data_IF_464072948559
#
_entry.id   IF_464072948559
#
_cell.length_a   1.000
_cell.length_b   1.000
_cell.length_c   1.000
_cell.angle_alpha   90.00
_cell.angle_beta   90.00
_cell.angle_gamma   90.00
#
_symmetry.space_group_name_H-M   'P 1'
#
loop_
_entity.id
_entity.type
_entity.pdbx_description
1 polymer ?
#
# COMPACT_ATOMS: atom_id res chain seq x y z
N UNK A 1 11.04 14.35 11.18
CA UNK A 1 10.08 15.28 10.42
C UNK A 1 8.96 16.04 10.06
N UNK A 2 7.91 14.75 11.14
CA UNK A 2 6.60 15.48 11.04
C UNK A 2 6.24 17.01 12.50
N UNK A 3 7.27 17.64 11.68
CA UNK A 3 7.29 19.19 13.09
C UNK A 3 7.07 20.25 12.20
N UNK A 4 7.18 20.59 10.88
CA UNK A 4 6.61 21.56 9.68
C UNK A 4 6.29 20.85 8.47
N UNK A 5 5.11 21.49 8.39
CA UNK A 5 4.62 21.18 6.90
C UNK A 5 4.80 22.52 6.39
N UNK A 6 5.77 23.29 6.22
CA UNK A 6 5.92 24.51 5.61
C UNK A 6 6.73 24.36 4.29
N UNK A 7 6.24 24.52 3.11
CA UNK A 7 7.08 24.40 1.83
C UNK A 7 8.92 24.36 1.89
N UNK A 8 9.01 25.23 2.50
CA UNK A 8 10.41 25.12 3.07
C UNK A 8 11.11 23.98 3.64
N UNK A 9 10.43 23.50 4.48
CA UNK A 9 11.21 21.95 5.17
C UNK A 9 10.93 20.76 4.52
N UNK A 10 10.13 21.19 3.26
CA UNK A 10 9.58 20.12 2.42
C UNK A 10 10.93 20.03 1.34
N UNK A 11 10.89 21.22 0.50
CA UNK A 11 12.11 21.97 -0.20
C UNK A 11 13.19 21.23 0.48
N UNK A 12 13.90 21.46 1.62
CA UNK A 12 15.62 21.30 2.51
C UNK A 12 15.14 19.80 2.44
N UNK A 13 14.42 18.95 3.13
CA UNK A 13 14.24 17.74 3.00
C UNK A 13 14.34 16.83 1.25
N UNK A 14 14.12 17.62 0.82
CA UNK A 14 14.43 17.02 -0.77
C UNK A 14 16.09 17.12 -1.35
N UNK A 15 16.45 18.51 -0.72
CA UNK A 15 17.58 18.98 -0.59
C UNK A 15 18.60 17.72 -0.18
N UNK A 16 18.71 17.53 1.09
CA UNK A 16 19.10 16.56 1.66
C UNK A 16 18.94 15.09 0.98
N UNK A 17 17.58 14.50 0.69
CA UNK A 17 17.62 13.37 -0.38
C UNK A 17 18.01 13.20 -1.45
N UNK A 18 18.53 14.68 -2.21
CA UNK A 18 19.52 14.65 -3.18
C UNK A 18 20.84 14.62 -3.04
N UNK A 19 20.92 15.56 -1.83
CA UNK A 19 22.42 15.27 -1.61
C UNK A 19 23.14 14.20 -1.14
N UNK A 20 22.07 13.35 -0.47
CA UNK A 20 22.62 11.82 0.04
C UNK A 20 22.61 10.51 -0.96
N UNK A 21 21.78 10.71 -2.05
CA UNK A 21 21.61 9.91 -3.10
C UNK A 21 23.11 10.34 -3.90
N UNK A 22 23.01 11.63 -4.56
CA UNK A 22 24.53 11.99 -4.71
C UNK A 22 25.83 11.67 -4.36
N UNK A 23 26.16 11.65 -3.01
CA UNK A 23 26.95 11.15 -1.93
C UNK A 23 27.49 9.33 -2.23
N UNK A 24 26.20 8.69 -2.68
CA UNK A 24 26.05 7.49 -2.54
C UNK A 24 26.20 6.86 -3.65
N UNK A 25 26.57 7.57 -5.09
CA UNK A 25 27.23 7.20 -6.27
C UNK A 25 28.51 6.09 -6.14
N UNK A 26 28.37 4.80 -6.50
CA UNK A 26 29.62 3.68 -6.45
C UNK A 26 30.17 4.21 -7.79
N UNK A 27 31.57 4.28 -6.99
CA UNK A 27 32.61 3.96 -8.50
C UNK A 27 32.45 3.09 -9.20
N UNK A 28 32.89 3.11 -10.61
CA UNK A 28 32.31 1.99 -11.50
C UNK A 28 32.64 0.45 -11.38
N UNK A 29 31.87 -0.49 -11.05
CA UNK A 29 32.44 -1.57 -11.18
C UNK A 29 31.47 -2.44 -9.99
N UNK A 30 31.11 -1.51 -9.07
CA UNK A 30 29.98 -2.29 -7.50
C UNK A 30 29.26 -3.30 -8.24
N UNK A 31 28.47 -4.44 -8.17
CA UNK A 31 27.34 -5.02 -8.62
C UNK A 31 26.04 -4.67 -7.75
N UNK A 32 26.49 -4.67 -6.60
CA UNK A 32 25.20 -4.56 -5.45
C UNK A 32 25.32 -3.12 -4.85
N UNK A 33 23.96 -2.42 -4.47
CA UNK A 33 23.65 -0.89 -3.94
C UNK A 33 24.21 -1.28 -3.06
N UNK A 34 24.71 -0.35 -2.22
CA UNK A 34 25.29 -0.06 -1.01
C UNK A 34 24.01 0.03 0.02
N UNK A 35 23.96 0.07 1.20
CA UNK A 35 23.04 0.52 2.10
C UNK A 35 22.13 1.91 2.30
N UNK A 36 23.53 2.43 2.49
CA UNK A 36 23.04 3.95 2.24
C UNK A 36 22.54 4.88 0.81
N UNK A 37 23.03 3.51 -0.29
CA UNK A 37 22.04 4.40 -1.59
C UNK A 37 20.84 3.67 -1.49
N UNK A 38 20.59 2.47 -0.92
CA UNK A 38 18.94 2.15 -1.07
C UNK A 38 17.86 3.00 -0.05
N UNK A 39 18.75 3.17 1.29
CA UNK A 39 18.38 4.49 2.32
C UNK A 39 17.67 5.63 1.31
N UNK A 40 19.19 6.22 0.51
CA UNK A 40 18.97 7.29 0.11
C UNK A 40 17.98 7.21 -1.09
N UNK A 41 17.25 6.21 -2.01
CA UNK A 41 16.40 5.72 -2.59
C UNK A 41 15.53 6.02 -2.10
N UNK A 42 15.15 4.99 -1.18
CA UNK A 42 13.79 5.20 -0.53
C UNK A 42 13.33 6.47 0.42
N UNK A 43 14.37 7.48 0.63
CA UNK A 43 13.85 8.46 1.23
C UNK A 43 13.16 9.75 0.27
N UNK A 44 13.96 9.19 -1.01
CA UNK A 44 13.47 10.03 -2.31
C UNK A 44 11.95 9.62 -2.19
N UNK A 45 11.66 8.69 -2.32
CA UNK A 45 10.41 7.84 -2.36
C UNK A 45 9.34 8.77 -1.17
N UNK A 46 9.76 8.41 -0.16
CA UNK A 46 8.88 9.22 1.19
C UNK A 46 9.11 10.61 1.02
N UNK A 47 10.20 11.40 0.26
CA UNK A 47 10.03 12.68 0.47
C UNK A 47 8.51 13.16 -0.49
N UNK A 48 8.54 12.47 -1.72
CA UNK A 48 7.81 12.42 -2.82
C UNK A 48 6.17 12.06 -2.19
N UNK A 49 6.35 10.87 -1.29
CA UNK A 49 4.96 10.88 -0.80
C UNK A 49 4.13 11.93 0.09
N UNK A 50 5.27 12.89 0.80
CA UNK A 50 5.35 14.14 1.47
C UNK A 50 4.41 15.29 1.02
N UNK A 51 5.11 15.83 -0.21
CA UNK A 51 5.08 16.40 -1.06
C UNK A 51 3.41 16.06 -1.83
N UNK A 52 3.13 14.48 -2.27
CA UNK A 52 1.48 14.56 -2.49
C UNK A 52 0.92 14.72 -1.60
N UNK A 53 0.91 14.37 -0.27
CA UNK A 53 0.15 14.47 0.53
C UNK A 53 -0.51 15.72 0.63
N UNK A 54 1.10 16.59 0.48
CA UNK A 54 0.22 18.35 0.66
C UNK A 54 -0.47 19.14 -0.57
N UNK A 55 -0.46 18.37 -1.72
CA UNK A 55 -1.34 18.61 -2.46
C UNK A 55 -2.69 18.50 -2.57
N UNK A 56 -3.05 16.60 -1.71
CA UNK A 56 -4.12 16.11 -1.26
C UNK A 56 -4.55 16.15 -0.27
N UNK A 57 -5.04 17.72 0.56
CA UNK A 57 -5.50 17.25 1.97
C UNK A 57 -6.41 16.24 2.47
N UNK A 58 -7.36 16.13 1.47
CA UNK A 58 -8.21 14.59 1.88
C UNK A 58 -7.77 13.56 2.35
N UNK A 59 -6.64 13.13 1.91
CA UNK A 59 -5.73 12.06 2.25
C UNK A 59 -5.01 12.38 3.44
N UNK A 60 -4.44 13.32 4.01
CA UNK A 60 -4.13 13.55 5.17
C UNK A 60 -5.04 13.17 6.01
N UNK A 61 -6.70 13.85 6.12
CA UNK A 61 -7.32 13.30 6.61
C UNK A 61 -7.29 12.02 7.57
N UNK A 62 -7.35 11.02 6.61
CA UNK A 62 -7.72 9.92 6.31
C UNK A 62 -6.22 9.18 6.84
N UNK A 63 -5.10 9.67 6.72
CA UNK A 63 -3.99 9.20 7.14
C UNK A 63 -4.18 9.42 9.07
N UNK A 64 -4.68 10.78 9.15
CA UNK A 64 -4.76 11.15 11.03
C UNK A 64 -5.77 9.70 11.38
N UNK A 65 -7.09 9.96 11.06
CA UNK A 65 -7.83 8.95 11.26
C UNK A 65 -7.30 7.74 11.87
N UNK A 66 -6.89 7.05 10.63
CA UNK A 66 -5.88 6.00 10.79
C UNK A 66 -4.80 5.70 12.18
N UNK A 67 -4.31 6.78 12.03
CA UNK A 67 -3.05 7.10 12.72
C UNK A 67 -3.70 7.24 14.40
N UNK A 68 -4.61 8.14 14.42
CA UNK A 68 -5.54 8.17 15.89
C UNK A 68 -6.04 7.01 16.15
N UNK A 69 -6.46 5.57 15.30
CA UNK A 69 -7.26 4.85 15.61
C UNK A 69 -6.11 3.66 16.27
N UNK A 70 -4.80 3.90 15.37
CA UNK A 70 -3.99 2.82 15.97
C UNK A 70 -3.29 3.43 17.25
N UNK A 71 -2.63 4.45 17.64
CA UNK A 71 -2.52 5.08 19.14
C UNK A 71 -3.17 5.18 19.87
N UNK A 72 -4.72 5.17 19.52
CA UNK A 72 -5.58 5.49 20.75
C UNK A 72 -5.72 4.06 20.65
N UNK A 73 -6.61 4.04 19.75
CA UNK A 73 -7.43 2.65 20.42
C UNK A 73 -6.93 1.14 20.29
N UNK A 74 -5.87 0.84 19.69
CA UNK A 74 -5.14 -0.16 19.45
C UNK A 74 -3.80 -0.73 20.58
N UNK A 75 -3.62 0.85 20.54
CA UNK A 75 -2.01 0.85 22.14
C UNK A 75 -3.00 0.52 23.00
N UNK A 76 -4.20 1.40 23.81
CA UNK A 76 -4.77 1.20 24.92
C UNK A 76 -5.44 -0.44 25.01
N UNK A 77 -5.88 -0.78 24.13
CA UNK A 77 -6.42 -2.23 24.47
C UNK A 77 -5.38 -3.41 24.64
N UNK A 78 -4.03 -3.26 23.72
CA UNK A 78 -2.78 -4.15 24.35
C UNK A 78 -2.27 -3.83 25.17
N UNK A 79 -1.94 -2.43 25.90
CA UNK A 79 -1.70 -1.94 27.15
C UNK A 79 -3.14 -2.67 27.97
N UNK A 80 -3.88 -2.86 27.95
CA UNK A 80 -5.10 -3.34 28.73
C UNK A 80 -4.80 -4.77 28.75
N UNK A 81 -5.01 -5.08 28.15
CA UNK A 81 -4.54 -7.09 27.85
C UNK A 81 -3.51 -6.91 28.49
N UNK A 82 -1.97 -6.35 28.08
CA UNK A 82 -1.01 -7.02 28.32
C UNK A 82 0.27 -6.04 28.69
N UNK A 83 -0.47 -4.82 29.35
CA UNK A 83 0.68 -3.80 29.88
C UNK A 83 1.29 -4.42 31.29
N UNK A 84 0.69 -5.30 32.15
CA UNK A 84 0.59 -5.60 33.66
C UNK A 84 1.94 -6.80 33.36
N UNK A 85 2.66 -7.49 32.97
CA UNK A 85 3.76 -8.45 33.17
C UNK A 85 5.50 -7.37 32.58
N UNK A 86 5.56 -6.65 31.42
CA UNK A 86 6.44 -6.16 30.74
C UNK A 86 6.47 -5.28 29.72
N UNK A 87 5.51 -4.06 30.30
CA UNK A 87 5.29 -2.79 29.07
C UNK A 87 6.80 -2.52 28.25
N UNK A 88 7.95 -2.15 28.78
CA UNK A 88 9.00 -1.89 28.37
C UNK A 88 9.29 -3.23 26.82
N UNK A 89 8.96 -4.39 27.01
CA UNK A 89 9.35 -5.48 26.52
C UNK A 89 8.22 -5.40 24.95
N UNK A 90 6.81 -5.44 25.58
CA UNK A 90 5.83 -5.45 24.69
C UNK A 90 6.05 -4.43 23.85
N UNK A 91 6.28 -2.97 24.15
CA UNK A 91 6.69 -1.53 23.45
C UNK A 91 7.58 -1.39 22.55
N UNK A 92 8.51 -2.43 22.87
CA UNK A 92 9.37 -2.30 21.74
C UNK A 92 9.63 -3.58 20.75
N UNK A 93 8.29 -4.32 20.98
CA UNK A 93 8.31 -4.94 19.82
C UNK A 93 7.41 -4.90 18.80
N UNK A 94 6.45 -3.55 19.33
CA UNK A 94 5.79 -3.12 18.66
C UNK A 94 6.29 -1.49 18.01
N UNK A 95 7.48 -1.48 18.55
CA UNK A 95 7.93 -0.67 17.77
C UNK A 95 9.30 -1.26 16.68
N UNK A 96 9.68 -2.40 16.64
CA UNK A 96 10.34 -3.55 15.52
C UNK A 96 9.01 -3.58 14.31
N UNK A 97 8.96 -2.71 13.35
CA UNK A 97 8.17 -2.78 12.17
C UNK A 97 7.07 -3.62 12.45
N UNK A 98 6.27 -3.96 13.53
CA UNK A 98 5.00 -4.59 13.51
C UNK A 98 3.76 -3.53 12.86
N UNK A 99 4.16 -1.91 12.99
CA UNK A 99 2.83 -1.37 12.66
C UNK A 99 3.17 -1.36 11.40
N UNK A 100 4.24 -1.32 10.43
CA UNK A 100 4.13 -1.55 8.88
C UNK A 100 3.80 -2.51 8.52
N UNK A 101 4.19 -4.00 9.01
CA UNK A 101 3.66 -5.19 8.94
C UNK A 101 2.17 -5.15 9.09
N UNK A 102 1.57 -4.68 10.07
CA UNK A 102 0.05 -4.52 10.16
C UNK A 102 -0.72 -4.18 9.46
N UNK A 103 -0.18 -2.62 8.48
CA UNK A 103 -0.62 -1.53 7.76
C UNK A 103 -0.48 -2.37 6.00
N UNK A 104 0.74 -3.18 6.21
CA UNK A 104 0.93 -3.75 4.52
C UNK A 104 -0.07 -5.34 4.97
N UNK A 105 -0.20 -5.68 5.67
CA UNK A 105 -1.26 -6.49 5.86
C UNK A 105 -2.67 -6.56 5.67
N UNK A 106 -2.86 -5.39 5.61
CA UNK A 106 -4.28 -4.52 5.99
C UNK A 106 -4.71 -4.14 4.14
N UNK A 107 -3.45 -3.45 4.01
CA UNK A 107 -3.72 -3.22 2.60
C UNK A 107 -3.53 -4.53 1.35
N UNK A 108 -2.97 -5.50 1.89
CA UNK A 108 -3.28 -6.59 0.77
C UNK A 108 -4.41 -7.81 1.34
N UNK A 109 -4.58 -7.32 2.56
CA UNK A 109 -6.34 -7.71 2.94
C UNK A 109 -7.54 -7.40 1.93
N UNK A 110 -7.30 -5.84 1.71
CA UNK A 110 -8.14 -5.12 1.05
C UNK A 110 -8.28 -5.59 -0.33
N UNK A 111 -6.90 -5.52 -1.07
CA UNK A 111 -6.33 -5.92 -2.37
C UNK A 111 -7.32 -7.50 -2.34
N UNK A 112 -7.09 -8.49 -1.78
CA UNK A 112 -7.88 -9.47 -1.85
C UNK A 112 -8.78 -9.60 -2.30
N UNK A 113 -9.89 -8.74 -1.01
CA UNK A 113 -11.46 -8.33 -0.59
C UNK A 113 -11.84 -7.66 -2.58
N UNK A 114 -11.43 -6.62 -2.84
CA UNK A 114 -11.30 -6.40 -4.08
C UNK A 114 -11.33 -7.28 -5.19
N UNK A 115 -9.97 -8.23 -5.18
CA UNK A 115 -10.10 -9.37 -6.07
C UNK A 115 -10.96 -10.69 -5.87
N UNK A 116 -11.82 -10.98 -4.98
CA UNK A 116 -12.79 -11.76 -4.65
C UNK A 116 -13.96 -10.97 -4.47
N UNK A 117 -14.46 -9.65 -5.01
CA UNK A 117 -15.53 -9.16 -5.71
C UNK A 117 -15.64 -9.11 -6.98
N UNK A 118 -14.47 -8.74 -7.89
CA UNK A 118 -14.45 -9.95 -9.23
C UNK A 118 -14.89 -11.38 -9.50
N UNK A 119 -15.05 -11.85 -8.26
CA UNK A 119 -15.29 -12.99 -8.69
C UNK A 119 -16.84 -13.35 -8.38
N UNK A 120 -17.36 -12.18 -7.62
CA UNK A 120 -18.95 -12.68 -7.51
C UNK A 120 -20.10 -12.84 -8.62
N UNK A 121 -20.19 -12.34 -9.78
CA UNK A 121 -20.45 -12.71 -10.91
C UNK A 121 -20.33 -14.28 -11.28
N UNK A 122 -19.05 -14.74 -11.30
CA UNK A 122 -19.50 -15.92 -11.69
C UNK A 122 -20.00 -16.92 -10.58
N UNK A 123 -19.41 -16.77 -9.34
CA UNK A 123 -20.44 -17.41 -8.29
C UNK A 123 -21.71 -17.59 -8.27
N UNK A 124 -22.28 -16.26 -8.75
CA UNK A 124 -23.84 -15.96 -9.04
C UNK A 124 -24.22 -16.59 -9.74
N UNK A 125 -24.12 -16.32 -10.79
CA UNK A 125 -24.37 -17.28 -12.01
C UNK A 125 -24.51 -18.54 -12.20
N UNK A 126 -23.07 -19.34 -11.23
CA UNK A 126 -23.31 -20.60 -11.31
C UNK A 126 -24.33 -21.32 -10.36
N UNK A 127 -24.48 -20.50 -8.93
CA UNK A 127 -25.49 -20.79 -8.17
C UNK A 127 -26.75 -20.73 -8.41
N UNK A 128 -27.27 -19.43 -9.71
CA UNK A 128 -28.51 -19.86 -10.14
C UNK A 128 -28.69 -21.14 -11.26
N UNK A 129 -27.56 -21.39 -11.64
CA UNK A 129 -27.87 -22.57 -12.64
C UNK A 129 -28.11 -23.88 -11.63
N UNK A 130 -27.43 -24.11 -10.98
CA UNK A 130 -27.18 -24.85 -10.31
C UNK A 130 -28.64 -24.93 -9.36
N UNK A 131 -29.09 -23.75 -8.69
CA UNK A 131 -30.82 -24.09 -8.03
C UNK A 131 -31.18 -24.20 -9.23
N UNK A 132 -31.61 -23.79 -10.19
CA UNK A 132 -32.96 -24.38 -10.84
C UNK A 132 -32.97 -25.66 -11.76
N UNK A 133 -31.43 -25.97 -11.65
CA UNK A 133 -31.70 -27.49 -11.61
C UNK A 133 -32.03 -28.66 -11.11
N UNK A 134 -31.61 -28.29 -9.48
CA UNK A 134 -32.14 -28.81 -8.51
C UNK A 134 -33.58 -29.01 -8.32
N UNK A 135 -34.26 -27.55 -8.78
CA UNK A 135 -35.61 -27.50 -8.75
C UNK A 135 -36.37 -27.98 -10.15
N UNK A 136 -35.39 -28.64 -10.98
CA UNK A 136 -36.16 -28.70 -12.17
C UNK A 136 -36.49 -28.02 -12.85
N UNK A 137 -36.21 -26.89 -12.57
CA UNK A 137 -36.79 -25.67 -13.65
C UNK A 137 -36.60 -25.70 -15.03
N UNK A 138 -37.11 -24.81 -16.18
CA UNK A 138 -36.39 -25.20 -17.73
C UNK A 138 -34.93 -24.71 -17.65
N UNK A 139 -34.37 -24.81 -18.59
CA UNK A 139 -32.92 -24.84 -18.87
C UNK A 139 -33.13 -23.43 -18.89
N UNK A 140 -32.00 -22.39 -18.75
CA UNK A 140 -31.54 -20.82 -18.87
C UNK A 140 -29.97 -21.45 -20.09
N UNK A 141 -29.87 -20.44 -21.03
CA UNK A 141 -28.55 -20.28 -21.74
C UNK A 141 -27.91 -19.81 -20.47
N UNK A 142 -26.50 -20.64 -20.20
CA UNK A 142 -25.47 -19.98 -19.27
C UNK A 142 -25.08 -18.53 -19.44
N UNK A 143 -24.71 -18.05 -20.78
CA UNK A 143 -24.68 -16.98 -21.36
C UNK A 143 -25.09 -15.59 -20.49
N UNK A 144 -26.70 -16.22 -21.03
CA UNK A 144 -27.80 -15.12 -20.67
C UNK A 144 -27.86 -14.79 -19.57
N UNK A 145 -27.35 -15.86 -18.23
CA UNK A 145 -27.71 -15.56 -16.62
C UNK A 145 -26.33 -14.90 -16.05
N UNK A 146 -24.98 -15.52 -17.14
CA UNK A 146 -24.12 -14.11 -17.17
C UNK A 146 -24.16 -13.00 -17.25
N UNK A 147 -24.48 -12.83 -18.58
CA UNK A 147 -24.81 -11.18 -18.73
C UNK A 147 -25.67 -10.60 -17.57
N UNK A 148 -26.37 -11.41 -16.95
CA UNK A 148 -27.08 -10.36 -16.53
C UNK A 148 -27.12 -10.29 -15.16
N UNK A 149 -26.31 -11.53 -14.54
CA UNK A 149 -25.70 -10.70 -13.59
C UNK A 149 -24.67 -10.28 -13.61
N UNK A 150 -23.37 -9.77 -14.23
CA UNK A 150 -22.52 -8.93 -15.33
C UNK A 150 -23.34 -7.44 -14.87
N UNK A 151 -24.60 -7.42 -15.92
CA UNK A 151 -25.32 -5.91 -15.83
C UNK A 151 -25.56 -5.72 -14.20
N UNK A 152 -26.51 -6.80 -13.34
CA UNK A 152 -26.51 -6.25 -12.17
C UNK A 152 -25.63 -6.02 -11.36
N UNK A 153 -24.45 -6.58 -11.35
CA UNK A 153 -23.20 -6.80 -10.48
C UNK A 153 -22.78 -5.35 -10.55
N UNK A 154 -22.04 -4.51 -11.72
CA UNK A 154 -21.89 -3.56 -12.35
C UNK A 154 -22.05 -2.63 -11.34
N UNK A 155 -23.11 -1.92 -10.87
CA UNK A 155 -23.71 -1.03 -9.92
C UNK A 155 -23.43 -0.93 -8.58
N UNK A 156 -23.69 -2.42 -8.05
CA UNK A 156 -23.04 -2.51 -6.61
C UNK A 156 -21.94 -2.94 -6.09
N UNK A 157 -20.77 -3.05 -7.32
CA UNK A 157 -19.19 -3.40 -7.11
C UNK A 157 -19.28 -1.44 -7.09
N UNK A 158 -19.48 -0.87 -7.75
CA UNK A 158 -19.44 0.69 -8.00
C UNK A 158 -19.79 1.15 -6.64
N UNK A 159 -21.01 0.80 -5.58
CA UNK A 159 -21.25 1.34 -4.86
C UNK A 159 -20.06 0.63 -3.66
N UNK A 160 -19.68 -0.01 -3.73
CA UNK A 160 -18.74 -0.28 -2.84
C UNK A 160 -17.34 -0.07 -2.76
N UNK A 161 -16.94 -0.06 -4.02
CA UNK A 161 -16.06 1.65 -4.37
C UNK A 161 -15.69 2.58 -3.61
N UNK A 162 -17.32 2.95 -4.38
CA UNK A 162 -17.75 4.51 -3.31
C UNK A 162 -17.59 4.34 -1.86
N UNK A 163 -17.78 3.65 -1.21
CA UNK A 163 -17.38 3.90 0.24
C UNK A 163 -15.67 4.05 0.81
N UNK A 164 -15.36 4.19 -0.21
CA UNK A 164 -13.46 4.61 0.08
C UNK A 164 -12.75 3.42 0.25
N UNK A 165 -13.35 2.08 0.42
CA UNK A 165 -12.29 0.82 0.32
C UNK A 165 -10.72 1.45 -0.54
N UNK A 166 -10.17 1.30 -1.97
CA UNK A 166 -9.58 1.78 -1.74
C UNK A 166 -8.30 2.82 -1.35
N UNK A 167 -9.06 3.68 -0.99
CA UNK A 167 -8.42 4.92 -0.45
C UNK A 167 -8.14 4.95 0.67
N UNK A 168 -8.88 4.21 2.07
CA UNK A 168 -8.22 3.14 3.01
C UNK A 168 -7.11 1.96 2.69
N UNK A 169 -7.11 1.72 1.52
CA UNK A 169 -5.93 0.87 1.26
C UNK A 169 -4.43 1.47 0.87
N UNK A 170 -4.61 2.67 0.13
CA UNK A 170 -4.01 3.53 -0.17
C UNK A 170 -3.05 4.01 0.76
N UNK A 171 -4.21 4.59 2.11
CA UNK A 171 -3.85 5.24 3.28
C UNK A 171 -2.76 4.22 4.52
N UNK A 172 -3.57 2.92 3.75
CA UNK A 172 -2.20 2.02 4.75
C UNK A 172 -0.99 1.81 4.07
N UNK A 173 -0.71 1.82 3.06
CA UNK A 173 0.25 1.62 1.72
C UNK A 173 1.35 2.82 2.13
N UNK A 174 0.63 4.46 2.45
CA UNK A 174 1.17 5.46 2.47
C UNK A 174 1.84 5.32 3.92
N UNK A 175 1.08 5.37 5.08
CA UNK A 175 1.24 5.38 6.50
C UNK A 175 2.46 4.12 7.04
N UNK A 176 2.23 3.00 5.85
CA UNK A 176 3.47 1.95 6.76
C UNK A 176 4.94 2.56 6.16
N UNK A 177 4.74 3.30 4.51
CA UNK A 177 6.47 3.86 4.35
C UNK A 177 6.51 4.80 5.01
N UNK A 178 5.91 6.14 5.69
CA UNK A 178 6.08 7.19 6.77
C UNK A 178 6.44 6.93 8.20
N UNK A 179 6.27 5.61 8.57
CA UNK A 179 6.26 5.04 9.52
C UNK A 179 7.67 4.31 9.96
N UNK A 180 7.86 3.61 8.72
CA UNK A 180 8.84 2.52 8.65
C UNK A 180 9.99 3.09 9.10
N UNK A 181 10.82 2.76 10.10
CA UNK A 181 12.04 3.22 10.02
C UNK A 181 13.47 3.06 8.92
N UNK A 182 12.97 1.77 8.55
CA UNK A 182 14.27 1.14 7.35
C UNK A 182 13.48 0.78 6.65
N UNK A 183 12.35 1.48 5.61
CA UNK A 183 11.71 1.16 4.06
C UNK A 183 12.89 0.02 3.21
N UNK A 184 14.08 0.65 3.23
CA UNK A 184 14.99 -0.02 2.12
C UNK A 184 15.08 -1.41 2.77
N UNK A 185 15.13 -2.29 4.38
CA UNK A 185 15.46 -3.21 4.61
C UNK A 185 14.89 -4.29 4.91
N UNK A 186 12.83 -3.62 4.51
CA UNK A 186 11.63 -4.13 5.35
C UNK A 186 10.88 -4.67 4.12
N UNK A 187 10.91 -6.23 3.69
CA UNK A 187 10.46 -6.71 2.43
C UNK A 187 8.92 -6.69 2.53
N UNK A 188 8.05 -6.85 3.18
CA UNK A 188 6.57 -5.80 3.24
C UNK A 188 6.60 -5.03 3.06
N UNK A 189 7.13 -3.89 3.40
CA UNK A 189 6.97 -2.22 3.13
C UNK A 189 7.31 -2.38 1.47
N UNK A 190 8.21 -2.96 0.84
CA UNK A 190 9.05 -2.63 -0.26
C UNK A 190 7.84 -3.43 -1.00
N UNK A 191 7.48 -4.45 -1.03
CA UNK A 191 6.18 -5.09 -1.94
C UNK A 191 4.82 -4.62 -1.72
N UNK A 192 4.46 -4.42 -0.58
CA UNK A 192 2.96 -4.54 -0.32
C UNK A 192 2.88 -2.73 -0.24
N UNK A 193 3.56 -2.09 -0.06
CA UNK A 193 3.47 -0.32 -0.05
C UNK A 193 4.61 0.36 -1.10
N UNK A 194 5.39 0.20 -1.23
CA UNK A 194 6.86 1.12 -1.70
C UNK A 194 6.01 0.90 -3.86
N UNK A 195 5.60 -0.56 -3.79
CA UNK A 195 6.00 -1.26 -5.32
C UNK A 195 4.81 -0.50 -5.26
N UNK A 196 3.42 -0.69 -4.83
CA UNK A 196 2.52 -0.40 -5.78
C UNK A 196 1.97 1.02 -5.93
N UNK A 197 2.67 1.86 -4.84
CA UNK A 197 2.50 3.40 -4.29
C UNK A 197 3.89 4.27 -5.84
N UNK A 198 4.90 3.46 -6.25
CA UNK A 198 5.48 3.71 -7.42
C UNK A 198 4.98 3.63 -8.91
N UNK A 199 4.18 2.14 -8.58
CA UNK A 199 2.77 2.40 -9.66
C UNK A 199 2.34 3.30 -10.18
N UNK A 200 1.70 3.73 -8.77
CA UNK A 200 0.23 4.76 -8.60
C UNK A 200 0.71 6.25 -9.15
N UNK A 201 1.70 6.59 -9.14
CA UNK A 201 2.67 7.95 -9.86
C UNK A 201 3.47 8.63 -8.58
N UNK A 202 4.79 8.04 -8.59
CA UNK A 202 5.80 8.48 -8.06
C UNK A 202 6.14 9.25 -8.81
N UNK A 203 7.44 10.50 -8.51
CA UNK A 203 8.36 11.31 -9.74
C UNK A 203 9.21 10.43 -10.35
N UNK A 204 9.29 10.36 -11.48
CA UNK A 204 10.55 9.28 -12.38
C UNK A 204 11.77 9.35 -11.89
N UNK A 205 12.04 10.73 -10.87
CA UNK A 205 13.57 10.53 -10.47
C UNK A 205 13.69 9.95 -9.25
N UNK A 206 12.74 9.88 -8.53
CA UNK A 206 12.63 8.91 -7.06
C UNK A 206 12.22 7.07 -7.92
N UNK A 207 11.63 7.06 -9.05
CA UNK A 207 11.01 5.80 -9.32
C UNK A 207 12.93 5.19 -9.98
N UNK A 208 13.28 5.90 -10.56
CA UNK A 208 14.94 5.44 -11.29
C UNK A 208 15.51 5.36 -10.12
N UNK A 209 15.58 5.64 -9.03
CA UNK A 209 16.49 5.50 -7.68
C UNK A 209 16.32 4.30 -7.45
N UNK A 210 14.99 3.72 -7.26
CA UNK A 210 14.34 2.47 -6.58
C UNK A 210 14.61 2.04 -7.78
N UNK A 211 14.79 1.93 -8.59
CA UNK A 211 15.04 0.98 -9.98
C UNK A 211 16.32 0.05 -9.85
N UNK A 212 17.70 1.34 -9.35
CA UNK A 212 19.01 1.17 -9.16
C UNK A 212 19.09 0.62 -8.31
N UNK A 213 18.40 0.47 -7.21
CA UNK A 213 18.52 -0.23 -5.77
C UNK A 213 17.79 -1.42 -5.42
N UNK A 214 16.98 -1.82 -6.19
CA UNK A 214 16.35 -3.04 -5.78
C UNK A 214 16.09 -3.91 -7.11
N UNK A 215 16.08 -5.63 -6.29
CA UNK A 215 16.44 -6.49 -7.18
C UNK A 215 15.83 -6.31 -8.78
N UNK A 216 16.48 -7.11 -9.28
CA UNK A 216 15.84 -7.06 -10.26
C UNK A 216 14.44 -7.54 -10.82
N UNK A 217 14.45 -8.59 -10.26
CA UNK A 217 12.52 -8.92 -10.09
C UNK A 217 11.67 -8.16 -9.43
N UNK A 218 11.94 -7.57 -8.69
CA UNK A 218 11.12 -6.65 -8.27
C UNK A 218 10.68 -5.33 -9.58
N UNK A 219 12.04 -4.48 -9.79
CA UNK A 219 12.11 -3.45 -11.33
C UNK A 219 11.48 -4.28 -11.99
N UNK A 220 11.27 -5.77 -12.09
CA UNK A 220 10.23 -6.15 -13.66
C UNK A 220 8.97 -6.21 -13.53
N UNK A 221 8.52 -6.23 -12.03
CA UNK A 221 7.06 -6.10 -11.26
C UNK A 221 6.76 -4.68 -11.32
N UNK A 222 7.69 -3.53 -11.15
CA UNK A 222 7.33 -2.10 -11.32
C UNK A 222 7.10 -2.17 -12.97
N UNK A 223 7.80 -2.40 -13.78
CA UNK A 223 7.41 -1.82 -15.07
C UNK A 223 6.29 -2.71 -15.90
N UNK A 224 6.21 -3.78 -15.55
CA UNK A 224 5.47 -4.68 -16.03
C UNK A 224 3.81 -4.66 -15.76
N UNK A 225 3.79 -3.80 -15.50
CA UNK A 225 2.22 -3.08 -15.53
C UNK A 225 1.62 -2.10 -16.05
N UNK A 226 2.92 -1.51 -16.88
CA UNK A 226 2.55 -0.56 -17.66
C UNK A 226 2.22 -0.89 -19.08
N UNK A 227 1.97 -2.46 -19.54
CA UNK A 227 1.74 -2.60 -20.42
C UNK A 227 0.31 -3.81 -20.81
N UNK A 228 -0.73 -3.03 -19.63
CA UNK A 228 -2.27 -3.89 -19.99
C UNK A 228 -3.29 -2.69 -20.13
N UNK A 229 -3.34 -2.79 -21.28
CA UNK A 229 -4.02 -1.26 -22.17
C UNK A 229 -4.85 -2.09 -22.63
#
# INVERSE_FOLDING_TARGET
MARDPSPVSRQEARDRSDSDWAKTQTPRGQREPSKPRQAAATDSATVDLIDWLSENPSTIEHIQEVGDLLTGSVISELDKRFGGGRPRETRRILTNHFWCDLLVALAEGIEEFSKAMDRIPEYVTAAIIKSRNDERRSPLLEALVALAVQTAWGPIKSMVHATGVEEVQRTCRILAVLICPAPENHTAVQNGALLPLAKEGMLETSRERLEQVFPAEWVRRLRGDLGGA
#
